data_IF_945892576237
#
_entry.id   IF_945892576237
#
_cell.length_a   1.000
_cell.length_b   1.000
_cell.length_c   1.000
_cell.angle_alpha   90.00
_cell.angle_beta   90.00
_cell.angle_gamma   90.00
#
_symmetry.space_group_name_H-M   'P 1'
#
loop_
_entity.id
_entity.type
_entity.pdbx_description
1 polymer ?
#
# COMPACT_ATOMS: atom_id res chain seq x y z
N UNK A 1 -3.57 0.15 -37.10
CA UNK A 1 -2.76 -0.31 -36.01
C UNK A 1 -1.81 -1.36 -36.79
N UNK A 2 -1.11 -1.37 -37.11
CA UNK A 2 -0.29 -2.98 -36.95
C UNK A 2 -0.10 -3.19 -35.66
N UNK A 3 -0.57 -4.47 -35.52
CA UNK A 3 -0.28 -5.43 -34.20
C UNK A 3 1.27 -5.33 -34.20
N UNK A 4 1.44 -5.11 -32.90
CA UNK A 4 3.08 -5.10 -32.35
C UNK A 4 3.37 -6.39 -32.69
N UNK A 5 4.68 -6.08 -32.58
CA UNK A 5 5.65 -7.78 -33.34
C UNK A 5 5.51 -8.23 -32.12
N UNK A 6 5.99 -9.61 -31.84
CA UNK A 6 6.62 -10.68 -31.08
C UNK A 6 7.82 -10.18 -30.41
N UNK A 7 8.62 -9.26 -30.87
CA UNK A 7 9.88 -8.32 -30.38
C UNK A 7 9.62 -8.02 -29.96
N UNK A 8 8.54 -6.57 -30.08
CA UNK A 8 8.08 -5.61 -29.30
C UNK A 8 7.71 -6.43 -27.78
N UNK A 9 6.34 -6.89 -27.90
CA UNK A 9 5.58 -7.30 -26.92
C UNK A 9 6.95 -8.14 -25.67
N UNK A 10 7.79 -8.73 -26.40
CA UNK A 10 8.96 -9.58 -25.64
C UNK A 10 9.82 -8.09 -24.69
N UNK A 11 10.09 -7.12 -25.41
CA UNK A 11 10.75 -6.00 -25.02
C UNK A 11 9.96 -5.49 -24.20
N UNK A 12 8.63 -5.22 -24.69
CA UNK A 12 8.42 -4.45 -23.51
C UNK A 12 8.03 -5.48 -21.80
N UNK A 13 7.68 -6.92 -22.42
CA UNK A 13 7.57 -7.88 -21.05
C UNK A 13 8.90 -7.66 -20.13
N UNK A 14 10.16 -7.54 -20.81
CA UNK A 14 11.30 -7.27 -19.88
C UNK A 14 11.54 -5.96 -19.27
N UNK A 15 10.95 -4.74 -19.96
CA UNK A 15 10.96 -3.67 -18.85
C UNK A 15 10.19 -3.56 -18.19
N UNK A 16 8.75 -3.95 -18.51
CA UNK A 16 7.90 -3.77 -17.45
C UNK A 16 8.30 -4.94 -16.25
N UNK A 17 9.12 -5.89 -16.52
CA UNK A 17 9.92 -6.90 -14.99
C UNK A 17 11.20 -6.30 -14.40
N UNK A 18 11.52 -5.45 -15.17
CA UNK A 18 12.79 -4.59 -14.75
C UNK A 18 11.82 -3.43 -13.50
N UNK A 19 11.14 -2.69 -14.23
CA UNK A 19 10.46 -1.91 -13.70
C UNK A 19 10.17 -1.89 -12.58
N UNK A 20 9.34 -3.28 -12.72
CA UNK A 20 7.96 -4.14 -11.40
C UNK A 20 9.15 -4.23 -10.02
N UNK A 21 10.43 -4.92 -10.44
CA UNK A 21 11.45 -5.43 -9.20
C UNK A 21 12.35 -4.15 -8.99
N UNK A 22 12.52 -2.79 -10.07
CA UNK A 22 12.70 -1.79 -8.99
C UNK A 22 11.84 -1.11 -8.38
N UNK A 23 10.87 -1.16 -8.38
CA UNK A 23 9.75 -0.54 -7.34
C UNK A 23 9.46 -1.07 -6.25
N UNK A 24 9.22 -2.69 -6.41
CA UNK A 24 9.62 -3.17 -5.52
C UNK A 24 10.47 -3.48 -4.16
N UNK A 25 11.71 -2.90 -4.48
CA UNK A 25 12.84 -2.99 -3.67
C UNK A 25 12.91 -1.91 -2.77
N UNK A 26 12.03 -1.01 -3.28
CA UNK A 26 11.46 0.47 -2.54
C UNK A 26 10.45 0.73 -1.58
N UNK A 27 9.53 -0.50 -1.98
CA UNK A 27 7.95 -0.25 -1.76
C UNK A 27 8.12 -0.67 -0.24
N UNK A 28 6.71 -0.40 1.08
CA UNK A 28 6.72 -1.46 1.86
C UNK A 28 5.30 -0.90 1.76
N UNK A 29 4.94 -2.66 3.09
CA UNK A 29 3.53 -2.92 3.29
C UNK A 29 2.99 -2.64 4.73
N UNK A 30 2.45 -1.56 4.73
CA UNK A 30 1.84 -1.25 6.01
C UNK A 30 0.72 -1.95 6.47
N UNK A 31 0.32 -2.48 7.56
CA UNK A 31 -0.67 -2.83 8.43
C UNK A 31 -1.26 -2.08 9.44
N UNK A 32 -2.06 -1.25 9.31
CA UNK A 32 -2.39 -0.21 10.81
C UNK A 32 -4.11 -0.64 11.35
N UNK A 33 -3.95 -1.12 12.14
CA UNK A 33 -5.00 -0.70 13.34
C UNK A 33 -5.57 0.25 13.29
N UNK A 34 -6.78 0.76 13.33
CA UNK A 34 -7.36 2.12 13.50
C UNK A 34 -8.48 1.51 14.24
N UNK A 35 -8.70 2.07 15.51
CA UNK A 35 -9.45 2.45 16.34
C UNK A 35 -10.23 3.61 16.71
N UNK A 36 -11.34 3.97 16.69
CA UNK A 36 -12.35 5.40 17.19
C UNK A 36 -11.95 6.34 16.13
N UNK A 37 -11.90 6.76 14.62
CA UNK A 37 -12.17 7.14 14.43
C UNK A 37 -13.41 8.21 14.18
N UNK A 38 -13.60 9.55 14.48
CA UNK A 38 -14.83 10.58 14.49
C UNK A 38 -14.53 10.64 12.79
N UNK A 39 -13.53 10.93 12.33
CA UNK A 39 -13.75 11.24 10.94
C UNK A 39 -13.78 10.41 9.97
N UNK A 40 -13.24 10.17 8.79
CA UNK A 40 -13.55 9.48 7.65
C UNK A 40 -11.37 9.28 7.59
N UNK A 41 -11.31 7.98 7.43
CA UNK A 41 -9.93 7.84 6.72
C UNK A 41 -9.27 7.11 5.62
N UNK A 42 -7.73 7.81 5.26
CA UNK A 42 -7.26 7.32 4.01
C UNK A 42 -6.10 7.09 4.26
N UNK A 43 -5.83 6.00 3.20
CA UNK A 43 -4.37 5.53 2.99
C UNK A 43 -3.42 6.74 2.92
N UNK A 44 -4.00 8.12 2.10
CA UNK A 44 -2.99 9.18 2.17
C UNK A 44 -2.86 10.15 3.10
N UNK A 45 -3.74 9.89 4.39
CA UNK A 45 -3.40 10.16 6.21
C UNK A 45 -2.26 9.29 6.02
N UNK A 46 -1.78 8.58 6.04
CA UNK A 46 -0.14 7.57 6.25
C UNK A 46 1.14 8.42 5.39
N UNK A 47 1.61 8.72 5.99
CA UNK A 47 2.81 8.95 4.86
C UNK A 47 4.29 9.09 5.63
N UNK A 48 5.24 8.93 4.60
CA UNK A 48 6.53 9.00 5.23
C UNK A 48 7.24 10.46 5.44
N UNK A 49 7.25 10.88 6.79
CA UNK A 49 8.05 12.25 6.63
C UNK A 49 9.40 12.34 6.32
N UNK A 50 9.99 11.35 5.61
CA UNK A 50 11.47 12.03 4.77
C UNK A 50 11.26 12.25 3.78
N UNK A 51 10.54 11.18 2.91
CA UNK A 51 10.25 11.52 1.39
C UNK A 51 9.15 11.67 0.87
N UNK A 52 7.93 12.05 1.97
CA UNK A 52 7.07 12.63 1.04
C UNK A 52 5.67 12.07 1.00
N UNK A 53 5.85 10.63 0.85
CA UNK A 53 5.32 9.62 -0.13
C UNK A 53 3.97 8.87 0.49
N UNK A 54 2.80 9.34 0.58
CA UNK A 54 1.84 8.94 0.87
C UNK A 54 1.31 7.21 0.92
N UNK A 55 0.71 7.00 1.88
CA UNK A 55 0.17 5.61 1.63
C UNK A 55 -1.14 5.15 0.20
N UNK A 56 -1.12 4.30 -0.28
CA UNK A 56 -1.35 4.56 -1.56
C UNK A 56 -2.53 2.65 -1.87
N UNK A 57 -3.68 2.58 -2.28
CA UNK A 57 -3.77 1.21 -3.09
C UNK A 57 -4.62 0.92 -1.88
N UNK A 58 -4.80 1.41 -0.92
CA UNK A 58 -5.66 0.90 0.86
C UNK A 58 -6.32 -0.53 0.37
N UNK A 59 -6.31 -1.36 1.08
CA UNK A 59 -7.70 -2.35 1.41
C UNK A 59 -8.05 -2.35 2.88
N UNK A 60 -9.33 -1.80 2.78
CA UNK A 60 -9.89 -2.10 4.47
C UNK A 60 -10.43 -3.02 5.37
N UNK A 61 -9.87 -3.92 5.80
CA UNK A 61 -10.17 -5.43 6.89
C UNK A 61 -10.75 -5.28 8.09
N UNK A 62 -11.61 -6.28 8.44
CA UNK A 62 -12.05 -6.33 9.36
C UNK A 62 -10.97 -6.38 10.88
N UNK A 63 -11.09 -6.19 11.66
CA UNK A 63 -10.10 -6.12 12.77
C UNK A 63 -9.49 -7.75 13.10
N UNK A 64 -10.44 -8.50 13.37
CA UNK A 64 -10.53 -10.15 13.27
C UNK A 64 -10.37 -11.19 12.15
N UNK A 65 -10.51 -10.59 11.20
CA UNK A 65 -10.22 -11.43 9.97
C UNK A 65 -9.78 -10.48 8.57
N UNK A 66 -9.59 -11.24 7.69
CA UNK A 66 -9.20 -10.51 6.34
C UNK A 66 -10.70 -10.23 5.49
N UNK A 67 -11.43 -10.26 6.31
CA UNK A 67 -12.74 -9.80 5.13
C UNK A 67 -12.70 -8.51 5.02
N UNK A 68 -12.87 -8.42 3.80
CA UNK A 68 -13.30 -6.64 3.41
C UNK A 68 -14.26 -5.83 3.80
N UNK A 69 -13.76 -4.67 4.48
CA UNK A 69 -14.93 -4.04 4.68
C UNK A 69 -15.41 -2.53 4.50
N UNK A 70 -14.51 -2.29 3.86
CA UNK A 70 -14.63 -0.71 2.75
C UNK A 70 -13.71 -1.16 1.41
N UNK A 71 -14.14 -0.91 0.67
CA UNK A 71 -13.64 -0.43 -0.99
C UNK A 71 -13.07 0.92 -1.33
N UNK A 72 -14.19 1.73 -0.55
CA UNK A 72 -13.59 3.14 -0.71
C UNK A 72 -12.62 3.27 -0.19
N UNK A 73 -11.68 4.44 -0.79
CA UNK A 73 -11.25 5.44 -0.27
C UNK A 73 -11.32 6.53 0.00
N UNK A 74 -11.86 7.43 0.66
CA UNK A 74 -11.49 7.23 2.43
C UNK A 74 -12.76 6.19 2.56
N UNK A 75 -12.54 5.85 3.85
CA UNK A 75 -13.62 4.42 4.62
C UNK A 75 -13.97 5.51 5.64
N UNK A 76 -15.54 6.05 5.24
CA UNK A 76 -16.22 6.94 6.73
C UNK A 76 -16.15 6.10 8.14
N UNK A 77 -16.23 6.97 9.55
CA UNK A 77 -16.32 6.29 10.61
C UNK A 77 -17.97 5.52 10.62
N UNK A 78 -18.64 4.26 9.93
CA UNK A 78 -19.45 3.42 10.30
C UNK A 78 -18.20 2.28 10.49
N UNK A 79 -17.30 2.71 10.65
CA UNK A 79 -16.43 1.15 11.17
C UNK A 79 -15.66 1.40 12.97
N UNK A 80 -16.42 1.07 13.69
CA UNK A 80 -15.75 1.56 15.10
C UNK A 80 -14.40 1.33 15.27
N UNK A 81 -13.97 -0.04 14.71
CA UNK A 81 -12.71 -0.22 14.12
C UNK A 81 -12.10 -1.38 12.82
N UNK A 82 -10.97 -1.43 12.52
CA UNK A 82 -10.53 -1.58 11.21
C UNK A 82 -9.03 -1.91 11.02
N UNK A 83 -8.85 -2.39 10.27
CA UNK A 83 -7.01 -2.92 9.36
C UNK A 83 -6.98 -1.80 8.18
N UNK A 84 -6.35 -0.90 7.98
CA UNK A 84 -6.04 -0.52 6.70
C UNK A 84 -4.66 -1.21 6.32
N UNK A 85 -4.43 -1.83 4.97
CA UNK A 85 -3.46 -2.29 4.38
C UNK A 85 -2.93 -1.36 3.21
N UNK A 86 -1.91 -1.09 3.19
CA UNK A 86 -1.43 -0.09 2.13
C UNK A 86 -0.22 0.22 2.01
N UNK A 87 -0.25 0.75 0.67
CA UNK A 87 2.18 0.89 0.50
C UNK A 87 2.48 2.08 -0.04
N UNK A 88 3.53 2.41 0.89
CA UNK A 88 4.39 3.47 0.58
C UNK A 88 5.96 3.03 -0.46
N UNK A 89 5.73 3.58 -1.52
CA UNK A 89 6.81 3.50 -2.62
C UNK A 89 7.96 4.54 -1.60
N UNK A 90 9.08 4.49 -2.23
CA UNK A 90 10.47 4.87 -1.86
C UNK A 90 10.72 5.36 -0.65
N UNK A 91 10.50 4.18 -0.06
CA UNK A 91 10.81 4.10 1.72
C UNK A 91 12.11 3.64 2.14
N UNK A 92 12.56 4.38 2.88
CA UNK A 92 14.57 4.17 3.26
C UNK A 92 14.55 3.95 4.52
N UNK A 93 15.76 3.24 5.23
CA UNK A 93 15.37 2.63 6.02
C UNK A 93 15.10 4.12 7.35
N UNK A 94 15.72 5.01 7.21
CA UNK A 94 15.90 6.08 8.02
C UNK A 94 14.05 6.77 8.31
N UNK A 95 13.22 6.46 7.31
CA UNK A 95 11.53 6.90 6.83
C UNK A 95 11.29 6.88 8.61
N UNK A 96 10.17 7.57 9.03
CA UNK A 96 9.54 7.28 9.72
C UNK A 96 7.99 7.35 9.18
N UNK A 97 6.32 6.50 9.82
CA UNK A 97 5.76 6.84 9.31
C UNK A 97 4.95 7.53 10.29
N UNK A 98 3.79 8.48 9.86
CA UNK A 98 3.41 9.56 10.11
C UNK A 98 1.94 9.09 10.09
N UNK A 99 1.27 9.44 11.16
CA UNK A 99 -0.45 9.30 10.83
C UNK A 99 -0.58 9.73 11.24
N UNK A 100 -2.54 10.05 10.83
CA UNK A 100 -3.55 11.23 11.52
C UNK A 100 -3.02 11.68 12.86
N UNK A 101 -3.24 10.80 13.71
CA UNK A 101 -2.52 11.10 15.19
C UNK A 101 -1.19 11.63 15.39
N UNK A 102 -0.22 11.42 14.11
CA UNK A 102 0.79 12.14 14.42
C UNK A 102 2.42 10.64 14.17
N UNK A 103 3.27 10.68 14.71
CA UNK A 103 4.78 9.57 14.55
C UNK A 103 4.06 8.50 14.72
N UNK A 104 4.49 7.41 14.22
CA UNK A 104 3.90 5.88 14.84
C UNK A 104 5.53 5.27 15.13
N UNK A 105 5.22 4.77 16.26
CA UNK A 105 6.61 3.45 16.18
C UNK A 105 6.19 1.88 15.58
N UNK A 106 7.29 2.07 14.62
CA UNK A 106 7.35 0.81 13.58
C UNK A 106 8.18 -0.41 14.31
N UNK A 107 7.95 -1.82 13.98
CA UNK A 107 8.12 -2.91 14.40
C UNK A 107 9.42 -2.94 13.41
N UNK A 108 10.10 -4.06 13.57
CA UNK A 108 10.95 -4.31 12.30
C UNK A 108 9.93 -4.80 11.17
N UNK A 109 10.74 -4.41 10.21
CA UNK A 109 9.96 -4.99 8.70
C UNK A 109 10.31 -6.90 8.73
N UNK A 110 9.58 -7.39 8.08
CA UNK A 110 9.18 -8.48 7.73
C UNK A 110 8.79 -8.77 6.48
N UNK A 111 9.48 -9.96 6.29
CA UNK A 111 8.76 -10.38 4.23
C UNK A 111 7.22 -10.24 4.50
N UNK A 112 6.72 -9.76 3.83
CA UNK A 112 5.51 -9.67 2.91
C UNK A 112 4.96 -10.98 3.08
N UNK A 113 3.69 -11.18 3.89
CA UNK A 113 2.90 -12.74 3.99
C UNK A 113 2.26 -12.77 2.60
N UNK A 114 2.63 -14.44 2.34
CA UNK A 114 1.74 -14.47 0.89
C UNK A 114 0.11 -14.28 0.83
N UNK A 115 -0.59 -13.92 1.91
CA UNK A 115 -1.60 -13.71 2.48
C UNK A 115 -1.81 -12.38 1.61
N UNK A 116 -1.31 -11.46 1.65
CA UNK A 116 -1.23 -9.87 2.00
C UNK A 116 -1.08 -9.55 0.45
N UNK A 117 -0.49 -10.84 -0.16
CA UNK A 117 0.05 -10.36 -1.72
C UNK A 117 -1.33 -10.90 -2.17
N UNK A 118 -2.45 -11.14 -2.09
CA UNK A 118 -3.49 -12.02 -2.65
C UNK A 118 -4.52 -10.51 -2.36
N UNK A 119 -4.44 -10.05 -1.15
CA UNK A 119 -5.13 -9.06 -0.69
C UNK A 119 -5.43 -8.02 -0.94
N UNK A 120 -3.81 -6.84 -1.09
CA UNK A 120 -3.19 -5.86 -1.24
C UNK A 120 -2.69 -5.80 -2.23
N UNK A 121 -2.93 -6.36 -3.20
CA UNK A 121 -1.88 -6.14 -4.56
C UNK A 121 -1.16 -4.99 -4.57
N UNK A 122 0.35 -5.37 -5.02
CA UNK A 122 1.00 -3.29 -5.00
C UNK A 122 0.49 -3.37 -6.73
N UNK A 123 -0.43 -2.61 -6.92
CA UNK A 123 -0.37 -2.43 -8.47
C UNK A 123 0.40 -1.51 -8.79
N UNK A 124 1.36 -1.26 -9.74
CA UNK A 124 2.37 -0.61 -10.62
C UNK A 124 1.42 0.09 -11.48
N UNK A 125 0.72 0.82 -11.16
CA UNK A 125 -0.03 2.30 -12.17
C UNK A 125 0.69 1.94 -13.92
N UNK A 126 0.37 1.61 -14.60
CA UNK A 126 0.96 1.23 -16.56
C UNK A 126 1.59 2.52 -16.71
#
# INVERSE_FOLDING_TARGET
MAPESEQEILARAERLESEFKSALTDAVLFEVLVTNSEDAVSASDFYSDTTTQAGRAPVFLATDSDQVVGEFDPIGSEHAAFRVLFWIDNWTPDCNLQGPSGRMLLPKFSSVPERHWSIAPFDLLD
#
